data_IF_411100301007
#
_entry.id   IF_411100301007
#
_cell.length_a   1.000
_cell.length_b   1.000
_cell.length_c   1.000
_cell.angle_alpha   90.00
_cell.angle_beta   90.00
_cell.angle_gamma   90.00
#
_symmetry.space_group_name_H-M   'P 1'
#
loop_
_entity.id
_entity.type
_entity.pdbx_description
1 polymer ?
#
# COMPACT_ATOMS: atom_id res chain seq x y z
N UNK A 1 9.23 5.51 0.36
CA UNK A 1 8.37 4.54 0.58
C UNK A 1 6.95 5.43 -0.04
N UNK A 2 6.37 5.06 -0.97
CA UNK A 2 5.11 5.88 -2.03
C UNK A 2 4.03 4.87 -1.83
N UNK A 3 3.10 5.62 -0.60
CA UNK A 3 1.72 4.62 0.25
C UNK A 3 0.83 5.10 -0.94
N UNK A 4 0.45 4.02 -1.35
CA UNK A 4 -0.64 3.89 -2.79
C UNK A 4 -1.60 3.51 -1.18
N UNK A 5 -3.16 4.07 -1.64
CA UNK A 5 -4.26 3.74 -0.58
C UNK A 5 -4.87 2.44 -0.81
N UNK A 6 -5.66 2.27 -0.16
CA UNK A 6 -6.07 1.07 0.71
C UNK A 6 -5.28 -0.14 -0.25
N UNK A 7 -3.90 -0.51 -0.60
CA UNK A 7 -3.06 -1.63 -0.70
C UNK A 7 -2.57 -1.88 0.96
N UNK A 8 -3.09 -1.71 1.91
CA UNK A 8 -2.63 -2.38 3.32
C UNK A 8 -0.95 -1.30 3.49
N UNK A 9 -1.01 -0.03 3.02
CA UNK A 9 0.26 0.55 3.19
C UNK A 9 -0.02 1.34 4.58
N UNK A 10 -1.28 1.62 5.56
CA UNK A 10 -0.75 1.33 6.94
C UNK A 10 -0.24 1.01 7.38
N UNK A 11 0.07 -0.54 6.74
CA UNK A 11 0.81 -1.84 8.20
C UNK A 11 2.03 -0.92 7.52
N UNK A 12 2.63 -0.89 6.39
CA UNK A 12 4.16 -0.25 5.74
C UNK A 12 4.54 0.58 7.01
N UNK A 13 3.65 2.03 6.48
CA UNK A 13 3.92 2.82 7.13
C UNK A 13 4.10 2.87 8.72
N UNK A 14 3.46 2.18 9.18
CA UNK A 14 3.18 1.86 10.72
C UNK A 14 5.07 0.92 11.24
N UNK A 15 5.20 -0.11 9.92
CA UNK A 15 6.44 -0.39 10.35
C UNK A 15 7.53 0.44 10.32
N UNK A 16 7.60 1.24 9.23
CA UNK A 16 8.50 2.75 9.15
C UNK A 16 8.48 3.78 10.13
N UNK A 17 7.56 3.80 10.58
CA UNK A 17 7.74 5.20 12.12
C UNK A 17 8.06 4.33 13.10
N UNK A 18 7.62 2.67 13.44
CA UNK A 18 8.46 1.92 14.43
C UNK A 18 10.12 2.20 14.08
N UNK A 19 10.22 2.19 13.19
CA UNK A 19 11.83 1.92 12.87
C UNK A 19 12.80 3.13 13.16
N UNK A 20 11.79 4.17 12.28
CA UNK A 20 12.08 5.44 12.25
C UNK A 20 11.94 6.23 14.03
N UNK A 21 11.14 6.09 14.96
CA UNK A 21 11.40 5.73 16.14
C UNK A 21 12.31 5.69 17.26
N UNK A 22 12.55 3.87 16.93
CA UNK A 22 13.47 3.61 17.58
C UNK A 22 14.89 4.20 17.57
N UNK A 23 15.63 4.61 16.38
CA UNK A 23 16.39 4.45 15.74
C UNK A 23 16.53 6.14 15.39
N UNK A 24 15.44 7.26 16.04
CA UNK A 24 15.93 8.51 16.02
C UNK A 24 15.82 9.39 14.67
N UNK A 25 15.27 8.66 13.66
CA UNK A 25 15.02 9.27 12.21
C UNK A 25 14.17 10.23 12.13
N UNK A 26 14.73 11.08 11.03
CA UNK A 26 13.44 12.45 10.77
C UNK A 26 12.98 11.98 9.57
N UNK A 27 11.69 11.79 9.42
CA UNK A 27 10.13 11.55 8.94
C UNK A 27 9.79 13.24 8.39
N UNK A 28 9.60 12.79 7.12
CA UNK A 28 9.02 14.16 5.99
C UNK A 28 7.29 14.22 6.64
N UNK A 29 7.25 15.36 7.16
CA UNK A 29 5.84 15.26 7.61
C UNK A 29 5.48 16.96 7.22
N UNK A 30 3.90 16.62 7.54
CA UNK A 30 3.11 18.09 6.79
C UNK A 30 2.82 18.72 7.89
N UNK A 31 2.36 20.43 7.76
CA UNK A 31 1.98 21.06 9.10
C UNK A 31 0.52 20.47 9.63
N UNK A 32 -0.17 19.92 8.79
CA UNK A 32 -1.20 18.93 9.75
C UNK A 32 -1.50 17.66 9.05
N UNK A 33 -2.49 16.62 9.18
CA UNK A 33 -2.70 15.77 8.84
C UNK A 33 -1.71 14.87 8.04
N UNK A 34 -1.62 13.76 7.68
CA UNK A 34 -1.65 12.97 6.89
C UNK A 34 -0.97 13.07 5.36
N UNK A 35 -1.05 14.21 4.85
CA UNK A 35 -0.86 13.81 3.31
C UNK A 35 0.47 14.96 3.29
N UNK A 36 0.97 14.56 1.98
CA UNK A 36 2.13 15.02 1.84
C UNK A 36 1.91 16.51 0.21
N UNK A 37 0.89 16.04 -0.37
CA UNK A 37 -0.30 16.01 -1.38
C UNK A 37 -1.07 15.43 -1.55
N UNK A 38 -2.50 16.01 -2.40
CA UNK A 38 -3.51 15.58 -2.58
C UNK A 38 -3.90 15.53 -3.66
N UNK A 39 -3.41 16.22 -4.61
CA UNK A 39 -4.23 16.91 -6.27
C UNK A 39 -2.90 16.93 -6.86
N UNK A 40 -2.13 17.59 -6.74
CA UNK A 40 -1.15 17.83 -7.66
C UNK A 40 0.23 16.70 -6.80
N UNK A 41 1.10 16.68 -8.16
CA UNK A 41 2.49 15.94 -7.89
C UNK A 41 2.90 16.32 -6.64
N UNK A 42 3.76 15.75 -5.50
CA UNK A 42 4.93 16.16 -4.76
C UNK A 42 5.68 17.25 -5.30
N UNK A 43 5.63 18.07 -4.51
CA UNK A 43 6.90 19.18 -4.48
C UNK A 43 7.72 19.23 -3.10
N UNK A 44 8.97 19.17 -2.78
CA UNK A 44 9.63 19.64 -1.89
C UNK A 44 9.10 20.97 -1.09
N UNK A 45 9.10 22.12 -1.56
CA UNK A 45 8.61 23.11 -1.73
C UNK A 45 7.41 23.43 -0.87
N UNK A 46 6.76 22.40 -1.28
CA UNK A 46 5.16 22.66 -0.37
C UNK A 46 5.90 22.66 1.25
N UNK A 47 7.06 22.06 1.93
CA UNK A 47 7.09 22.20 3.32
C UNK A 47 8.42 23.41 3.66
N UNK A 48 8.51 24.32 2.78
CA UNK A 48 8.93 25.20 2.87
C UNK A 48 8.29 26.01 4.16
N UNK A 49 6.94 26.24 4.29
CA UNK A 49 6.23 26.61 5.12
C UNK A 49 6.25 26.22 6.65
N UNK A 50 6.37 24.51 6.47
CA UNK A 50 6.32 23.93 7.71
C UNK A 50 7.81 24.42 8.83
N UNK A 51 7.21 24.34 10.72
CA UNK A 51 8.40 24.46 10.93
C UNK A 51 9.73 23.52 11.39
N UNK A 52 9.47 22.52 10.94
CA UNK A 52 10.69 21.61 10.34
C UNK A 52 11.33 21.91 8.43
N UNK A 53 11.59 23.02 7.87
CA UNK A 53 11.81 23.16 6.71
C UNK A 53 13.47 23.20 6.51
N UNK A 54 14.02 23.51 7.58
CA UNK A 54 15.43 23.11 7.81
C UNK A 54 16.43 21.79 8.50
N UNK A 55 15.01 21.12 8.32
CA UNK A 55 15.41 19.39 8.88
C UNK A 55 16.07 18.70 7.90
N UNK A 56 17.08 18.24 7.98
CA UNK A 56 17.69 17.58 7.39
C UNK A 56 16.18 15.87 7.19
N UNK A 57 16.28 15.32 5.84
CA UNK A 57 15.12 14.18 6.51
C UNK A 57 15.75 12.82 5.98
N UNK A 58 15.57 11.96 7.04
CA UNK A 58 15.67 10.68 6.50
C UNK A 58 14.61 9.43 5.65
N UNK A 59 13.17 10.07 6.16
CA UNK A 59 12.35 8.93 5.91
C UNK A 59 11.29 9.72 5.20
N UNK A 60 11.06 8.93 3.96
CA UNK A 60 9.61 9.68 2.72
C UNK A 60 8.76 8.20 3.20
N UNK A 61 7.71 8.90 3.52
CA UNK A 61 6.19 7.41 4.01
C UNK A 61 4.80 7.91 3.62
N UNK A 62 4.39 8.80 3.79
CA UNK A 62 3.16 9.51 3.84
C UNK A 62 2.03 9.22 2.39
N UNK A 63 0.68 9.94 2.26
CA UNK A 63 0.43 9.62 1.76
C UNK A 63 0.50 11.20 0.92
N UNK A 64 0.76 10.85 -0.73
CA UNK A 64 1.51 11.76 -1.66
C UNK A 64 1.09 11.40 -3.15
N UNK A 65 1.01 12.48 -4.11
CA UNK A 65 0.68 11.36 -5.49
C UNK A 65 2.51 11.65 -5.84
N UNK A 66 3.34 10.51 -6.49
CA UNK A 66 4.41 10.29 -6.34
C UNK A 66 5.10 11.49 -7.69
N UNK A 67 6.57 11.94 -6.89
CA UNK A 67 7.12 12.26 -7.74
C UNK A 67 8.58 12.27 -7.17
N UNK A 68 9.87 11.15 -7.65
CA UNK A 68 10.56 10.66 -7.55
C UNK A 68 11.53 11.68 -7.43
N UNK A 69 11.94 12.73 -8.46
CA UNK A 69 12.67 13.58 -8.27
C UNK A 69 12.39 14.39 -7.12
N UNK A 70 11.13 15.13 -6.72
CA UNK A 70 11.31 15.88 -5.77
C UNK A 70 11.56 14.89 -3.86
N UNK A 71 10.99 14.25 -4.51
CA UNK A 71 11.24 13.27 -2.75
C UNK A 71 12.92 12.80 -2.56
N UNK A 72 12.90 12.62 -3.55
CA UNK A 72 15.06 12.41 -3.56
C UNK A 72 15.67 13.87 -3.10
N UNK A 73 15.36 14.79 -3.81
CA UNK A 73 15.87 15.91 -3.63
C UNK A 73 15.37 16.45 -1.87
N UNK A 74 14.48 15.71 -1.22
CA UNK A 74 14.39 16.30 0.15
C UNK A 74 15.39 15.73 0.86
N UNK A 75 15.87 14.27 0.36
CA UNK A 75 15.96 13.07 1.31
C UNK A 75 17.69 13.38 1.39
N UNK A 76 18.43 13.12 2.76
CA UNK A 76 19.53 13.41 2.88
C UNK A 76 20.72 12.43 1.75
N UNK A 77 20.36 11.08 1.10
CA UNK A 77 21.16 10.17 0.66
C UNK A 77 19.72 9.79 -0.25
N UNK A 78 20.81 8.99 -1.32
CA UNK A 78 19.61 8.20 -2.26
C UNK A 78 19.54 7.14 -1.11
N UNK A 79 18.14 7.01 -1.00
CA UNK A 79 17.73 5.93 -0.45
C UNK A 79 16.92 5.04 -1.45
N UNK A 80 16.74 3.42 -0.52
CA UNK A 80 15.38 2.40 -1.59
C UNK A 80 14.15 3.12 -1.97
N UNK A 81 13.93 2.99 -3.13
CA UNK A 81 12.26 3.78 -3.21
C UNK A 81 11.60 2.26 -2.83
N UNK A 82 10.67 2.04 -2.50
CA UNK A 82 9.39 1.18 -2.63
C UNK A 82 8.28 1.51 -2.43
N UNK A 83 7.26 0.82 -3.04
CA UNK A 83 5.49 0.76 -3.44
C UNK A 83 5.05 -0.78 -2.15
N UNK A 84 3.59 -0.53 -2.54
CA UNK A 84 2.96 -1.99 -2.51
C UNK A 84 1.57 -1.45 -3.27
N UNK A 85 1.13 -2.63 -4.03
CA UNK A 85 0.49 -2.83 -4.92
C UNK A 85 -0.56 -3.55 -4.45
N UNK A 86 -1.88 -3.86 -4.90
CA UNK A 86 -3.33 -4.36 -4.72
C UNK A 86 -3.99 -4.68 -6.16
N UNK A 87 -4.62 -6.21 -6.10
CA UNK A 87 -5.95 -6.38 -7.27
C UNK A 87 -6.91 -4.86 -7.01
N UNK A 88 -6.67 -4.40 -8.15
CA UNK A 88 -7.71 -2.99 -8.51
C UNK A 88 -9.08 -3.46 -7.83
N UNK A 89 -9.63 -3.78 -7.74
CA UNK A 89 -11.50 -4.17 -7.63
C UNK A 89 -11.28 -4.30 -6.10
N UNK A 90 -10.13 -5.16 -5.91
CA UNK A 90 -10.32 -5.15 -3.88
C UNK A 90 -10.15 -3.33 -3.54
N UNK A 91 -8.90 -2.99 -4.18
CA UNK A 91 -8.84 -1.30 -4.09
C UNK A 91 -9.73 -0.39 -4.09
N UNK A 92 -10.85 -0.76 -4.61
CA UNK A 92 -12.22 -0.05 -5.44
C UNK A 92 -13.01 -0.37 -4.10
N UNK A 93 -13.15 -1.72 -3.84
CA UNK A 93 -13.88 -1.97 -2.69
C UNK A 93 -13.83 -1.51 -1.47
N UNK A 94 -12.87 -1.54 -1.21
CA UNK A 94 -11.44 -0.97 0.25
C UNK A 94 -11.97 0.27 -0.20
N UNK A 95 -12.25 1.20 -0.83
CA UNK A 95 -12.42 2.56 -1.12
C UNK A 95 -14.45 3.28 -0.93
N UNK A 96 -14.79 2.16 -1.67
CA UNK A 96 -16.72 2.32 -1.53
C UNK A 96 -16.69 1.76 -0.07
N UNK A 97 -15.98 1.06 0.51
CA UNK A 97 -16.47 0.96 2.49
C UNK A 97 -15.59 1.94 3.59
N UNK A 98 -14.98 2.18 2.73
CA UNK A 98 -13.79 3.35 3.91
C UNK A 98 -14.51 4.71 3.80
N UNK A 99 -15.23 5.49 2.37
CA UNK A 99 -15.53 6.80 2.13
C UNK A 99 -16.86 6.37 1.95
N UNK A 100 -17.78 5.55 2.36
CA UNK A 100 -19.10 5.81 2.09
C UNK A 100 -19.62 6.56 3.87
N UNK A 101 -20.79 7.43 3.57
CA UNK A 101 -21.89 7.55 2.42
C UNK A 101 -21.08 8.63 1.21
N UNK A 102 -20.35 9.06 0.95
CA UNK A 102 -19.59 10.35 -0.14
C UNK A 102 -19.06 9.83 -1.30
N UNK A 103 -18.58 8.61 -1.35
CA UNK A 103 -17.49 8.03 -2.32
C UNK A 103 -18.75 7.53 -3.39
N UNK A 104 -20.08 6.58 -2.66
CA UNK A 104 -20.99 5.87 -3.34
C UNK A 104 -22.44 7.46 -3.73
N UNK A 105 -22.68 8.62 -2.84
CA UNK A 105 -22.81 9.93 -2.80
C UNK A 105 -22.98 10.32 -4.70
N UNK A 106 -21.15 10.41 -4.40
CA UNK A 106 -20.26 10.88 -5.95
C UNK A 106 -20.49 10.45 -7.27
N UNK A 107 -21.10 8.95 -7.33
CA UNK A 107 -21.53 8.35 -8.59
C UNK A 107 -22.31 7.95 -8.40
N UNK A 108 -23.20 8.26 -7.63
CA UNK A 108 -24.58 8.16 -7.71
C UNK A 108 -25.08 6.39 -7.24
N UNK A 109 -23.69 5.81 -6.77
CA UNK A 109 -24.23 4.31 -6.40
C UNK A 109 -24.59 3.81 -4.88
N UNK A 110 -25.32 3.19 -4.73
CA UNK A 110 -25.35 3.21 -2.61
C UNK A 110 -24.35 2.04 -2.98
N UNK A 111 -24.10 1.07 -3.61
CA UNK A 111 -22.98 -0.11 -3.10
C UNK A 111 -22.50 -0.42 -4.59
N UNK A 112 -21.06 -1.14 -4.43
CA UNK A 112 -20.43 -1.59 -5.19
C UNK A 112 -21.30 -2.02 -7.05
N UNK A 113 -22.56 -2.83 -6.37
CA UNK A 113 -23.18 -3.46 -7.24
C UNK A 113 -23.60 -2.57 -8.54
N UNK A 114 -24.52 -1.55 -7.69
CA UNK A 114 -24.81 -0.57 -8.77
C UNK A 114 -23.82 0.49 -9.51
N UNK A 115 -22.35 0.87 -8.65
CA UNK A 115 -21.39 1.19 -9.53
C UNK A 115 -21.13 0.27 -10.86
N UNK A 116 -21.02 -1.04 -10.72
CA UNK A 116 -21.12 -2.08 -12.19
C UNK A 116 -22.12 -1.59 -12.62
N UNK A 117 -23.58 -1.29 -12.40
CA UNK A 117 -24.12 -1.26 -13.48
C UNK A 117 -24.46 0.45 -14.20
N UNK A 118 -24.26 1.10 -13.26
CA UNK A 118 -23.70 2.63 -13.78
C UNK A 118 -22.57 2.70 -14.62
N UNK A 119 -21.23 1.73 -14.55
CA UNK A 119 -20.23 1.72 -15.61
C UNK A 119 -20.63 0.73 -16.87
N UNK A 120 -21.60 -0.19 -16.53
CA UNK A 120 -22.28 -0.61 -17.72
C UNK A 120 -22.48 -0.04 -18.71
N UNK A 121 -23.83 0.88 -18.07
CA UNK A 121 -24.47 1.75 -18.79
C UNK A 121 -23.60 2.57 -19.47
N UNK A 122 -22.92 3.51 -18.86
CA UNK A 122 -21.48 4.95 -18.92
C UNK A 122 -22.76 5.78 -18.49
N UNK A 123 -24.01 5.68 -17.43
CA UNK A 123 -24.65 6.48 -17.21
C UNK A 123 -24.64 8.27 -16.14
N UNK A 124 -23.01 7.74 -15.65
CA UNK A 124 -22.97 9.16 -15.01
C UNK A 124 -21.59 9.87 -15.95
N UNK A 125 -21.90 11.12 -15.88
CA UNK A 125 -20.69 11.54 -16.83
C UNK A 125 -19.82 12.08 -15.10
N UNK A 126 -19.75 11.53 -14.50
CA UNK A 126 -18.74 11.33 -12.97
C UNK A 126 -17.84 10.03 -12.86
N UNK A 127 -17.75 9.24 -14.08
CA UNK A 127 -17.28 8.05 -14.07
C UNK A 127 -15.22 8.63 -13.89
N UNK A 128 -15.34 9.30 -15.05
CA UNK A 128 -13.54 9.62 -14.72
C UNK A 128 -13.45 11.12 -14.03
N UNK A 129 -14.22 11.80 -12.95
CA UNK A 129 -14.11 12.19 -12.03
C UNK A 129 -13.74 12.01 -11.15
N UNK A 130 -13.30 12.27 -9.83
CA UNK A 130 -12.61 12.35 -8.59
C UNK A 130 -13.47 12.95 -7.64
N UNK A 131 -14.07 11.85 -6.44
CA UNK A 131 -14.54 12.70 -5.27
C UNK A 131 -13.57 13.16 -4.31
N UNK A 132 -13.76 14.79 -4.69
CA UNK A 132 -12.83 15.79 -3.75
C UNK A 132 -11.91 15.85 -4.51
N UNK A 133 -11.88 15.40 -5.61
CA UNK A 133 -10.45 15.91 -6.40
C UNK A 133 -9.36 14.75 -6.08
N UNK A 134 -9.80 13.85 -5.55
CA UNK A 134 -8.78 12.79 -5.05
C UNK A 134 -9.17 11.67 -5.04
N UNK A 135 -10.03 11.00 -4.58
CA UNK A 135 -10.81 9.54 -4.72
C UNK A 135 -11.36 9.05 -6.28
N UNK A 136 -11.21 8.17 -6.85
CA UNK A 136 -11.73 7.73 -7.91
C UNK A 136 -11.14 6.85 -8.54
N UNK A 137 -11.46 6.16 -10.17
CA UNK A 137 -11.04 5.33 -11.38
C UNK A 137 -8.95 5.77 -11.08
N UNK A 138 -8.76 4.30 -10.89
CA UNK A 138 -7.65 3.94 -10.98
C UNK A 138 -6.79 5.03 -9.91
N UNK A 139 -6.80 4.65 -8.99
CA UNK A 139 -6.10 4.89 -7.64
C UNK A 139 -4.88 4.96 -7.32
N UNK A 140 -4.67 3.69 -7.61
CA UNK A 140 -2.94 3.50 -7.31
C UNK A 140 -2.39 3.95 -8.45
N UNK A 141 -2.66 4.05 -9.84
CA UNK A 141 -2.32 5.04 -11.01
C UNK A 141 -1.74 6.42 -10.36
N UNK A 142 -2.64 7.00 -10.04
CA UNK A 142 -2.96 8.31 -9.39
C UNK A 142 -2.26 8.56 -8.11
N UNK A 143 -2.18 8.04 -6.94
CA UNK A 143 -0.69 7.96 -6.08
C UNK A 143 0.21 7.71 -6.99
N UNK A 144 0.60 6.71 -7.87
CA UNK A 144 1.83 6.85 -8.41
C UNK A 144 1.86 8.29 -9.21
N UNK A 145 1.56 9.40 -9.33
CA UNK A 145 1.43 10.53 -9.96
C UNK A 145 1.54 10.45 -11.16
N UNK A 146 0.74 9.21 -12.18
CA UNK A 146 -0.26 9.68 -13.23
C UNK A 146 -1.46 10.39 -12.99
N UNK A 147 -1.38 10.84 -14.63
CA UNK A 147 -3.02 11.60 -14.96
C UNK A 147 -3.73 11.16 -15.52
N UNK A 148 -4.70 11.66 -14.80
CA UNK A 148 -6.00 10.77 -15.23
C UNK A 148 -6.27 10.70 -16.91
N UNK A 149 -5.68 11.71 -17.83
CA UNK A 149 -5.66 11.78 -18.75
C UNK A 149 -5.46 10.80 -19.56
N UNK A 150 -4.36 10.21 -19.11
CA UNK A 150 -3.95 9.01 -19.37
C UNK A 150 -4.39 7.61 -19.49
N UNK A 151 -5.27 7.39 -18.53
CA UNK A 151 -5.87 6.37 -18.02
C UNK A 151 -5.94 4.71 -18.82
N UNK A 152 -7.28 5.59 -19.94
CA UNK A 152 -7.23 4.60 -21.46
C UNK A 152 -5.94 4.60 -22.40
N UNK A 153 -4.97 5.42 -22.29
CA UNK A 153 -4.17 5.40 -23.70
C UNK A 153 -3.03 3.95 -23.12
N UNK A 154 -3.20 2.62 -23.73
CA UNK A 154 -2.50 1.94 -23.22
C UNK A 154 -0.64 2.18 -23.47
N UNK A 155 -0.23 2.95 -24.53
CA UNK A 155 1.05 3.48 -24.87
C UNK A 155 1.74 4.02 -23.77
N UNK A 156 1.02 5.36 -23.56
CA UNK A 156 1.24 6.18 -22.45
C UNK A 156 1.16 5.34 -20.95
N UNK A 157 -0.52 4.19 -20.81
CA UNK A 157 0.42 3.70 -19.59
C UNK A 157 1.63 2.74 -19.52
N UNK A 158 1.44 2.02 -20.54
CA UNK A 158 3.29 0.68 -20.42
C UNK A 158 4.63 1.83 -20.36
N UNK A 159 4.67 2.78 -21.00
CA UNK A 159 5.73 3.79 -20.76
C UNK A 159 5.37 4.64 -18.80
N UNK A 160 4.66 4.45 -18.72
CA UNK A 160 4.62 4.73 -17.34
C UNK A 160 5.07 3.99 -16.20
N UNK A 161 4.82 2.47 -16.84
CA UNK A 161 4.92 1.41 -15.65
C UNK A 161 6.57 0.98 -16.12
N UNK A 162 7.13 1.20 -16.90
CA UNK A 162 8.68 0.86 -17.49
C UNK A 162 8.83 2.39 -16.62
N UNK A 163 8.92 3.29 -16.45
CA UNK A 163 9.29 4.63 -15.29
C UNK A 163 9.25 4.08 -13.97
N UNK A 164 8.20 3.38 -13.67
CA UNK A 164 7.61 3.33 -12.45
C UNK A 164 8.64 1.82 -12.07
N UNK A 165 8.84 0.75 -12.92
CA UNK A 165 9.83 -0.35 -12.78
C UNK A 165 11.28 0.32 -12.51
N UNK A 166 11.98 1.31 -12.88
CA UNK A 166 13.35 1.76 -12.98
C UNK A 166 13.03 2.79 -11.83
N UNK A 167 12.09 3.06 -11.06
CA UNK A 167 12.37 4.08 -9.91
C UNK A 167 11.63 3.23 -8.90
N UNK A 168 11.33 2.33 -8.87
CA UNK A 168 11.35 1.49 -7.25
C UNK A 168 12.08 0.26 -7.48
N UNK A 169 12.72 0.10 -6.33
CA UNK A 169 13.88 -0.81 -6.01
C UNK A 169 12.89 -1.86 -5.44
N UNK A 170 11.45 -1.71 -4.92
CA UNK A 170 11.27 -3.23 -4.31
C UNK A 170 9.37 -2.32 -5.06
N UNK A 171 8.22 -3.31 -5.41
CA UNK A 171 7.06 -2.92 -5.43
C UNK A 171 6.26 -4.32 -4.73
N UNK A 172 5.59 -4.46 -3.42
CA UNK A 172 5.33 -4.92 -2.90
C UNK A 172 4.21 -5.63 -3.23
N UNK A 173 3.21 -6.58 -2.76
CA UNK A 173 1.77 -7.20 -3.42
C UNK A 173 1.03 -7.55 -1.98
N UNK A 174 0.03 -6.87 -1.56
CA UNK A 174 -0.47 -6.41 -0.77
C UNK A 174 -1.14 -8.30 0.24
N UNK A 175 -1.20 -9.02 -0.90
CA UNK A 175 -2.40 -10.28 -0.77
C UNK A 175 -1.03 -11.44 -0.68
N UNK A 176 0.57 -11.02 -0.57
CA UNK A 176 1.47 -11.66 -0.07
C UNK A 176 2.38 -10.77 0.91
N UNK A 177 1.79 -10.71 1.72
CA UNK A 177 2.49 -9.28 2.68
C UNK A 177 3.67 -10.19 3.65
N UNK A 178 3.52 -11.18 3.73
CA UNK A 178 4.85 -11.72 4.74
C UNK A 178 6.22 -12.01 3.81
N UNK A 179 5.48 -12.49 2.54
CA UNK A 179 6.59 -12.59 1.59
C UNK A 179 7.13 -11.02 1.23
N UNK A 180 6.34 -9.70 1.20
CA UNK A 180 6.46 -8.43 0.85
C UNK A 180 7.68 -8.50 1.72
N UNK A 181 7.11 -8.28 3.22
CA UNK A 181 7.92 -7.56 4.33
C UNK A 181 9.23 -8.51 4.38
N UNK A 182 9.18 -10.16 3.75
CA UNK A 182 10.83 -10.39 4.16
C UNK A 182 11.32 -9.63 2.65
N UNK A 183 11.00 -9.52 1.35
CA UNK A 183 11.92 -8.88 0.43
C UNK A 183 12.08 -7.23 1.25
N UNK A 184 11.51 -6.61 1.93
CA UNK A 184 11.53 -5.30 2.17
C UNK A 184 12.69 -5.62 3.26
N UNK A 185 12.29 -5.84 4.07
CA UNK A 185 13.74 -6.36 4.98
C UNK A 185 15.12 -6.37 4.81
N UNK A 186 14.89 -7.19 3.32
CA UNK A 186 16.71 -7.70 2.99
C UNK A 186 17.07 -6.55 2.24
N UNK A 187 15.90 -5.89 1.31
CA UNK A 187 16.28 -4.55 0.97
C UNK A 187 16.85 -3.69 1.59
N UNK A 188 16.15 -2.89 2.94
CA UNK A 188 16.86 -2.05 4.00
C UNK A 188 17.68 -3.05 4.71
N UNK A 189 18.67 -3.93 4.66
CA UNK A 189 19.24 -5.08 5.56
C UNK A 189 18.87 -4.66 7.04
N UNK A 190 17.75 -4.61 7.52
CA UNK A 190 16.46 -4.81 8.72
C UNK A 190 16.86 -6.21 8.92
N UNK A 191 17.03 -6.70 10.22
CA UNK A 191 16.63 -8.06 10.98
C UNK A 191 14.79 -8.17 11.16
N UNK A 192 14.60 -9.17 11.62
CA UNK A 192 13.01 -9.32 11.22
C UNK A 192 12.15 -8.97 12.28
N UNK A 193 12.89 -8.36 13.51
CA UNK A 193 11.91 -7.84 13.92
C UNK A 193 11.67 -6.45 13.93
N UNK A 194 12.22 -5.41 12.75
CA UNK A 194 12.35 -4.60 12.63
C UNK A 194 10.76 -4.64 11.69
N UNK A 195 10.31 -5.70 10.92
CA UNK A 195 9.26 -6.13 9.94
C UNK A 195 8.51 -6.67 10.68
N UNK A 196 7.69 -7.00 12.10
CA UNK A 196 7.34 -7.93 12.60
C UNK A 196 6.06 -6.87 12.82
N UNK A 197 4.68 -7.32 12.60
CA UNK A 197 3.60 -6.35 12.52
C UNK A 197 2.24 -6.76 13.23
N UNK A 198 1.16 -5.93 13.33
CA UNK A 198 -0.19 -6.43 13.36
C UNK A 198 -0.61 -5.85 12.21
N UNK A 199 -1.97 -6.26 12.06
CA UNK A 199 -3.38 -6.30 10.76
C UNK A 199 -3.60 -4.63 11.39
N UNK A 200 -3.10 -4.25 10.92
CA UNK A 200 -3.49 -2.57 11.09
C UNK A 200 -5.44 -2.43 9.74
N UNK A 201 -6.19 -1.70 10.36
CA UNK A 201 -7.25 -1.31 9.41
C UNK A 201 -7.65 -2.28 8.90
N UNK A 202 -7.72 -3.70 9.53
CA UNK A 202 -8.56 -5.12 9.33
C UNK A 202 -10.25 -4.53 8.93
N UNK A 203 -10.47 -5.25 7.86
CA UNK A 203 -12.10 -4.57 7.27
C UNK A 203 -12.68 -5.86 8.64
N UNK A 204 -13.73 -5.82 9.02
CA UNK A 204 -14.94 -6.46 9.39
C UNK A 204 -15.45 -7.67 7.93
N UNK A 205 -15.25 -8.96 8.78
CA UNK A 205 -15.26 -9.84 7.41
C UNK A 205 -16.47 -9.94 6.86
N UNK A 206 -17.77 -9.60 7.57
CA UNK A 206 -19.41 -9.48 7.58
C UNK A 206 -19.46 -8.21 6.35
N UNK A 207 -18.41 -7.40 5.95
CA UNK A 207 -18.54 -6.35 4.87
C UNK A 207 -17.63 -6.69 3.61
N UNK A 208 -17.58 -7.62 3.45
CA UNK A 208 -17.00 -8.20 2.09
C UNK A 208 -17.81 -7.77 1.04
N UNK A 209 -18.51 -7.25 -0.22
CA UNK A 209 -19.10 -7.60 -1.39
C UNK A 209 -18.70 -8.90 -1.61
N UNK A 210 -19.51 -9.57 -2.54
CA UNK A 210 -19.74 -11.04 -3.11
C UNK A 210 -19.42 -10.24 -4.55
N UNK A 211 -18.63 -10.42 -5.38
CA UNK A 211 -18.60 -9.58 -6.87
C UNK A 211 -19.02 -10.88 -7.60
N UNK A 212 -20.14 -11.04 -8.23
CA UNK A 212 -20.07 -11.84 -9.86
C UNK A 212 -18.69 -12.16 -11.07
N UNK A 213 -18.15 -13.28 -10.93
CA UNK A 213 -17.27 -13.29 -12.71
C UNK A 213 -17.43 -11.72 -13.63
N UNK A 214 -18.59 -11.44 -14.00
CA UNK A 214 -19.23 -10.58 -15.10
C UNK A 214 -19.01 -9.12 -14.55
N UNK A 215 -19.38 -9.58 -12.77
CA UNK A 215 -19.33 -7.51 -12.73
C UNK A 215 -17.95 -7.24 -12.30
N UNK A 216 -17.11 -8.34 -11.97
CA UNK A 216 -15.51 -8.28 -11.50
C UNK A 216 -14.57 -8.19 -12.66
N UNK A 217 -15.37 -8.29 -13.77
CA UNK A 217 -14.88 -8.01 -15.40
C UNK A 217 -15.07 -6.67 -15.71
N UNK A 218 -15.96 -6.19 -15.50
CA UNK A 218 -16.99 -4.75 -16.02
C UNK A 218 -15.89 -4.07 -14.66
N UNK A 219 -15.44 -4.07 -13.35
CA UNK A 219 -14.48 -3.54 -12.51
C UNK A 219 -13.30 -3.62 -13.56
N UNK A 220 -12.95 -4.21 -13.54
CA UNK A 220 -11.23 -4.18 -13.98
C UNK A 220 -11.22 -3.42 -15.58
N UNK A 221 -12.22 -3.74 -16.62
CA UNK A 221 -12.11 -3.33 -17.89
C UNK A 221 -12.20 -1.33 -17.30
N UNK A 222 -13.03 -1.56 -16.42
CA UNK A 222 -12.88 -0.11 -15.90
C UNK A 222 -11.98 0.83 -14.91
N UNK A 223 -10.71 -0.15 -14.53
CA UNK A 223 -9.72 0.04 -14.02
C UNK A 223 -8.59 -0.24 -14.78
N UNK A 224 -8.33 -0.72 -16.11
CA UNK A 224 -7.70 -0.59 -16.71
C UNK A 224 -6.16 -0.45 -16.66
N UNK A 225 -5.56 1.11 -16.16
CA UNK A 225 -4.55 1.37 -15.69
C UNK A 225 -4.00 0.79 -14.62
N UNK A 226 -4.61 0.38 -13.18
CA UNK A 226 -3.88 -0.36 -12.47
C UNK A 226 -4.29 -1.76 -12.57
N UNK A 227 -4.85 -2.39 -13.69
CA UNK A 227 -4.94 -3.78 -13.11
C UNK A 227 -3.65 -3.61 -14.58
N UNK A 228 -3.26 -2.99 -15.48
CA UNK A 228 -1.98 -3.24 -15.80
C UNK A 228 -0.67 -3.06 -15.44
N UNK A 229 -0.66 -2.55 -14.26
CA UNK A 229 0.09 -2.52 -13.09
C UNK A 229 0.42 -3.16 -12.13
N UNK A 230 -0.92 -3.39 -11.55
CA UNK A 230 -0.89 -4.56 -10.79
C UNK A 230 -0.72 -6.04 -11.71
N UNK A 231 -0.42 -5.79 -12.47
CA UNK A 231 -0.27 -7.25 -13.59
C UNK A 231 1.60 -7.28 -13.86
N UNK A 232 1.91 -6.13 -14.61
CA UNK A 232 3.22 -5.64 -14.11
C UNK A 232 4.26 -6.43 -13.13
N UNK A 233 3.96 -5.65 -11.56
CA UNK A 233 4.01 -5.53 -10.65
C UNK A 233 3.88 -6.92 -9.84
N UNK A 234 2.59 -7.62 -10.00
CA UNK A 234 3.06 -9.05 -9.54
C UNK A 234 3.74 -9.95 -10.35
N UNK A 235 3.85 -9.82 -11.73
CA UNK A 235 5.08 -10.43 -12.41
C UNK A 235 6.35 -10.32 -11.55
N UNK A 236 6.61 -9.17 -12.00
CA UNK A 236 8.21 -8.73 -11.09
C UNK A 236 8.34 -9.13 -9.90
N UNK A 237 6.99 -9.53 -8.87
CA UNK A 237 7.59 -9.72 -7.69
C UNK A 237 7.77 -11.50 -7.57
N UNK A 238 6.89 -11.91 -8.53
CA UNK A 238 7.46 -13.39 -8.74
C UNK A 238 8.92 -13.76 -8.77
N UNK A 239 8.99 -12.96 -9.38
CA UNK A 239 10.87 -12.83 -10.38
C UNK A 239 11.83 -12.44 -8.88
N UNK A 240 11.46 -11.36 -8.41
CA UNK A 240 12.13 -11.30 -7.17
C UNK A 240 12.03 -12.34 -6.01
N UNK A 241 10.81 -12.99 -6.07
CA UNK A 241 10.77 -14.12 -5.19
C UNK A 241 11.62 -15.26 -5.51
N UNK A 242 11.55 -15.26 -6.71
CA UNK A 242 12.79 -16.39 -7.67
C UNK A 242 13.91 -16.25 -7.48
N UNK A 243 14.34 -14.88 -7.66
CA UNK A 243 15.40 -14.17 -7.20
C UNK A 243 17.13 -14.46 -6.01
N UNK A 244 15.78 -14.13 -5.13
CA UNK A 244 15.44 -14.61 -3.52
C UNK A 244 16.13 -15.77 -3.32
N UNK A 245 15.16 -16.67 -3.57
CA UNK A 245 14.96 -18.28 -3.35
C UNK A 245 16.47 -18.69 -4.04
N UNK A 246 17.14 -18.18 -5.16
CA UNK A 246 17.94 -18.99 -6.10
C UNK A 246 19.50 -18.52 -5.41
N UNK A 247 19.20 -16.64 -4.66
CA UNK A 247 20.59 -16.22 -3.83
C UNK A 247 20.50 -17.03 -2.61
N UNK A 248 19.78 -17.23 -1.68
CA UNK A 248 20.02 -17.95 -0.56
C UNK A 248 20.22 -19.49 -0.39
N UNK A 249 19.73 -20.28 -1.93
CA UNK A 249 19.99 -21.72 -2.60
C UNK A 249 21.63 -21.63 -2.36
N UNK A 250 22.21 -21.25 -3.42
CA UNK A 250 23.62 -20.94 -3.72
C UNK A 250 24.61 -20.82 -2.16
N UNK A 251 24.23 -20.09 -1.19
CA UNK A 251 24.38 -19.98 0.03
C UNK A 251 24.43 -21.26 0.77
N UNK A 252 23.41 -22.13 0.78
CA UNK A 252 23.55 -23.13 1.19
C UNK A 252 23.96 -24.51 0.56
N UNK A 253 23.99 -24.58 -0.32
CA UNK A 253 25.09 -24.85 -1.00
C UNK A 253 26.23 -25.30 -0.96
N UNK A 254 27.04 -24.03 -0.70
CA UNK A 254 27.94 -23.70 -0.56
C UNK A 254 28.61 -24.31 1.20
N UNK A 255 27.65 -23.66 2.10
CA UNK A 255 27.81 -24.66 3.27
C UNK A 255 26.94 -26.19 3.49
N UNK A 256 26.82 -27.04 2.48
CA UNK A 256 26.82 -28.51 3.06
C UNK A 256 25.99 -28.98 3.18
N UNK A 257 24.29 -28.17 2.78
CA UNK A 257 23.39 -28.86 3.18
C UNK A 257 22.41 -29.73 2.53
N UNK A 258 22.12 -31.24 2.83
CA UNK A 258 21.88 -32.19 1.95
C UNK A 258 20.36 -32.70 2.62
N UNK A 259 18.82 -31.75 2.77
CA UNK A 259 17.86 -32.32 2.91
C UNK A 259 16.83 -31.59 1.78
N UNK A 260 15.59 -32.24 1.41
CA UNK A 260 14.41 -31.53 0.47
C UNK A 260 14.24 -30.06 1.77
N UNK A 261 14.81 -29.39 0.45
CA UNK A 261 14.72 -27.72 1.54
C UNK A 261 13.71 -27.14 0.87
N UNK A 262 12.64 -26.83 1.51
CA UNK A 262 11.35 -25.30 1.93
C UNK A 262 12.11 -24.83 1.36
N UNK A 263 11.93 -23.72 0.20
CA UNK A 263 12.63 -22.61 -0.15
C UNK A 263 12.71 -21.21 0.62
N UNK A 264 13.91 -20.78 0.57
CA UNK A 264 14.35 -19.91 1.49
C UNK A 264 13.25 -18.81 1.88
N UNK A 265 12.46 -18.10 1.02
CA UNK A 265 10.89 -17.03 0.75
C UNK A 265 10.25 -18.23 2.21
N UNK A 266 9.93 -19.39 1.84
CA UNK A 266 9.25 -20.01 2.72
C UNK A 266 9.65 -20.54 4.05
N UNK A 267 10.98 -20.61 4.15
CA UNK A 267 10.99 -20.75 5.95
C UNK A 267 11.20 -19.35 6.55
N UNK A 268 11.84 -18.35 5.63
CA UNK A 268 11.74 -16.79 6.18
C UNK A 268 10.40 -16.09 6.43
N UNK A 269 9.32 -16.50 6.11
CA UNK A 269 7.94 -16.45 5.71
C UNK A 269 7.45 -17.01 7.07
N UNK A 270 7.36 -18.23 7.10
CA UNK A 270 7.04 -19.42 8.67
C UNK A 270 7.72 -18.62 9.84
N UNK A 271 9.12 -18.12 9.33
CA UNK A 271 9.48 -17.37 10.60
C UNK A 271 8.75 -15.83 11.42
N UNK A 272 8.25 -15.37 10.27
CA UNK A 272 8.00 -13.96 10.31
C UNK A 272 6.09 -14.06 10.63
N UNK A 273 5.81 -15.29 10.35
CA UNK A 273 4.37 -15.44 11.15
C UNK A 273 4.28 -15.62 12.48
N UNK A 274 5.33 -16.65 12.83
CA UNK A 274 5.49 -17.02 13.99
C UNK A 274 5.58 -16.07 15.25
N UNK A 275 7.06 -15.14 14.56
CA UNK A 275 6.93 -13.76 15.33
C UNK A 275 6.03 -13.06 15.46
N UNK A 276 5.25 -12.98 14.44
CA UNK A 276 3.99 -12.07 14.53
C UNK A 276 2.90 -12.15 15.49
N UNK A 277 2.82 -14.01 15.38
CA UNK A 277 2.09 -14.40 15.92
C UNK A 277 1.98 -14.54 17.94
N UNK A 278 3.58 -14.40 18.25
CA UNK A 278 4.29 -14.27 19.70
C UNK A 278 4.19 -12.77 20.14
N UNK A 279 3.95 -11.90 19.08
CA UNK A 279 3.84 -10.26 19.47
C UNK A 279 2.17 -10.13 19.96
N UNK A 280 1.17 -10.75 18.82
CA UNK A 280 0.06 -11.10 19.38
C UNK A 280 -0.60 -11.31 20.13
N UNK A 281 -0.20 -12.52 20.99
CA UNK A 281 -0.54 -13.39 21.87
C UNK A 281 -0.12 -12.72 23.25
N UNK A 282 1.44 -11.89 23.57
CA UNK A 282 2.00 -11.30 24.16
C UNK A 282 1.10 -9.51 24.20
N UNK A 283 1.10 -9.13 23.08
CA UNK A 283 0.21 -7.93 23.00
C UNK A 283 -0.66 -7.74 23.23
N UNK A 284 -1.67 -8.45 22.50
CA UNK A 284 -3.08 -8.09 22.14
C UNK A 284 -4.38 -8.90 23.05
N UNK A 285 -4.79 -7.78 24.30
CA UNK A 285 -5.49 -8.13 25.11
C UNK A 285 -6.85 -9.27 24.13
N UNK A 286 -7.46 -8.06 23.31
CA UNK A 286 -8.82 -8.09 22.67
C UNK A 286 -8.58 -7.83 21.23
N UNK A 287 -9.39 -8.61 20.37
CA UNK A 287 -9.77 -8.19 19.17
C UNK A 287 -11.20 -7.03 19.13
N UNK A 288 -11.25 -5.74 18.56
CA UNK A 288 -12.88 -5.50 18.80
C UNK A 288 -13.11 -4.06 17.50
N UNK A 289 -14.21 -4.11 17.44
CA UNK A 289 -14.60 -3.17 16.37
C UNK A 289 -14.50 -1.91 16.93
N UNK A 290 -14.17 -0.82 16.08
CA UNK A 290 -13.61 0.16 16.45
C UNK A 290 -14.68 0.96 17.53
N UNK A 291 -16.10 0.98 17.12
CA UNK A 291 -16.99 1.38 17.77
C UNK A 291 -17.27 0.81 19.04
N UNK A 292 -16.03 0.21 19.91
CA UNK A 292 -16.07 -0.21 21.14
C UNK A 292 -14.77 0.38 21.78
N UNK A 293 -13.65 1.08 20.59
CA UNK A 293 -12.66 1.51 21.39
C UNK A 293 -12.78 2.78 21.90
N UNK A 294 -11.92 3.13 22.95
CA UNK A 294 -12.00 4.00 23.81
C UNK A 294 -10.97 5.20 23.75
N UNK A 295 -10.94 6.56 23.87
CA UNK A 295 -10.23 7.69 23.53
C UNK A 295 -9.40 7.90 22.38
N UNK A 296 -8.15 8.24 22.71
CA UNK A 296 -7.08 8.81 21.34
C UNK A 296 -7.03 7.89 20.46
N UNK A 297 -7.28 6.56 20.60
CA UNK A 297 -6.94 4.91 19.96
C UNK A 297 -8.41 4.79 18.88
N UNK A 298 -9.46 5.68 18.75
CA UNK A 298 -10.81 5.27 17.93
C UNK A 298 -10.01 5.22 16.69
N UNK A 299 -9.98 4.55 15.80
CA UNK A 299 -9.61 4.14 14.39
C UNK A 299 -10.89 5.28 13.60
N UNK A 300 -10.47 5.57 12.29
CA UNK A 300 -10.99 6.23 11.59
C UNK A 300 -12.79 6.09 11.41
N UNK A 301 -12.64 5.11 11.33
CA UNK A 301 -14.23 4.40 10.90
C UNK A 301 -14.94 3.32 11.83
N UNK A 302 -15.83 3.11 11.55
CA UNK A 302 -16.40 1.80 12.44
C UNK A 302 -16.47 0.28 11.78
N UNK A 303 -16.01 0.50 10.41
CA UNK A 303 -15.96 -0.75 9.72
C UNK A 303 -14.35 -1.63 10.18
N UNK A 304 -13.68 -0.83 10.43
CA UNK A 304 -12.42 -1.82 10.89
C UNK A 304 -12.34 -2.04 12.50
N UNK A 305 -11.56 -3.10 12.68
CA UNK A 305 -11.31 -4.23 13.97
C UNK A 305 -9.91 -3.04 13.84
N UNK A 306 -9.57 -3.06 15.52
CA UNK A 306 -8.30 -2.63 16.18
C UNK A 306 -8.16 -3.73 17.04
N UNK A 307 -7.51 -3.13 18.02
CA UNK A 307 -6.72 -4.07 19.28
C UNK A 307 -6.87 -3.06 20.63
N UNK A 308 -7.16 -3.68 21.39
CA UNK A 308 -6.57 -3.64 23.25
C UNK A 308 -5.21 -3.71 23.32
N UNK A 309 -4.40 -3.37 23.71
CA UNK A 309 -2.83 -3.87 23.93
C UNK A 309 -2.49 -3.45 25.61
N UNK A 310 -2.18 -4.55 26.19
CA UNK A 310 -1.41 -4.27 27.37
C UNK A 310 -0.20 -3.02 27.10
N UNK A 311 -0.33 -2.40 28.08
CA UNK A 311 0.51 -1.44 27.96
C UNK A 311 1.89 -1.69 28.93
#
# INVERSE_FOLDING_TARGET
>A
FMKNHKCASSTIENIIFRFAHKNKLNVVLPNGGNYLSRTELFDHSSLNTTKWKNVEFDIFCLHNRWNKKEVTALLREEVPAFTIVRDPVQVLESMFHYLQPQFGKFYGARDIHEMVIIIQNGSSPLLNKRAGKLFGRNQMAWDMGLSPEIFDDEIAITKEIERLDREFDLVMVANRMEESLVLLKHLLNWPLENVVHLNLNRRKPEKSFLLSVEERKVLSDWLAADVRIFEHFSRRFEERVAEFNRKQSTLSSFLGGLFELDSAMKREKQLLEKTNKQVYDACVVQELGNEKLKGAFKEYNNNIMGFVVNK
#
